data_IF_296294824111
#
_entry.id   IF_296294824111
#
_cell.length_a   1.000
_cell.length_b   1.000
_cell.length_c   1.000
_cell.angle_alpha   90.00
_cell.angle_beta   90.00
_cell.angle_gamma   90.00
#
_symmetry.space_group_name_H-M   'P 1'
#
loop_
_entity.id
_entity.type
_entity.pdbx_description
1 polymer ?
#
# COMPACT_ATOMS: atom_id res chain seq x y z
N UNK A 1 0.31 -6.38 -7.45
CA UNK A 1 0.26 -5.02 -5.95
C UNK A 1 -0.87 -4.09 -6.51
N UNK A 2 -0.85 -2.90 -7.02
CA UNK A 2 -2.07 -1.96 -7.50
C UNK A 2 -3.31 -2.55 -6.46
N UNK A 3 -3.66 -3.33 -7.58
CA UNK A 3 -5.53 -4.04 -8.05
C UNK A 3 -5.61 -4.15 -6.05
N UNK A 4 -4.51 -4.97 -5.02
CA UNK A 4 -5.48 -5.43 -4.17
C UNK A 4 -5.11 -4.26 -3.12
N UNK A 5 -4.32 -2.69 -2.96
CA UNK A 5 -4.21 -1.56 -2.23
C UNK A 5 -5.28 -0.90 -2.81
N UNK A 6 -5.65 -1.17 -4.44
CA UNK A 6 -7.20 0.27 -4.77
C UNK A 6 -8.50 -0.91 -4.02
N UNK A 7 -8.54 -2.11 -4.12
CA UNK A 7 -9.50 -2.78 -3.15
C UNK A 7 -9.99 -2.20 -2.06
N UNK A 8 -11.35 -1.12 -2.08
CA UNK A 8 -11.73 -0.56 -0.93
C UNK A 8 -12.65 -1.73 -0.24
N UNK A 9 -11.76 -1.89 0.85
CA UNK A 9 -12.51 -3.06 1.76
C UNK A 9 -13.68 -1.92 2.56
N UNK A 10 -14.95 -3.01 2.77
CA UNK A 10 -16.18 -2.69 3.05
C UNK A 10 -16.11 -2.89 4.81
N UNK A 11 -17.27 -2.12 5.16
CA UNK A 11 -17.11 -1.99 6.49
C UNK A 11 -17.91 -3.27 6.62
N UNK A 12 -17.95 -3.98 7.76
CA UNK A 12 -17.85 -5.34 8.53
C UNK A 12 -19.72 -5.50 8.45
N UNK A 13 -20.38 -4.15 8.83
CA UNK A 13 -21.94 -4.40 8.87
C UNK A 13 -22.61 -4.06 7.32
N UNK A 14 -21.79 -3.58 6.43
CA UNK A 14 -22.48 -3.24 5.07
C UNK A 14 -22.70 -4.33 3.94
N UNK A 15 -22.21 -5.76 4.52
CA UNK A 15 -22.79 -6.61 3.59
C UNK A 15 -21.95 -6.56 2.12
N UNK A 16 -21.44 -5.84 1.94
CA UNK A 16 -20.68 -5.38 0.55
C UNK A 16 -19.51 -6.85 0.50
N UNK A 17 -19.31 -7.41 -0.55
CA UNK A 17 -17.87 -8.05 -0.90
C UNK A 17 -16.50 -7.08 -0.92
N UNK A 18 -15.49 -7.64 -0.12
CA UNK A 18 -15.68 -9.14 0.45
C UNK A 18 -16.17 -9.48 1.72
N UNK A 19 -17.22 -9.99 1.80
CA UNK A 19 -18.21 -10.65 2.58
C UNK A 19 -16.83 -11.40 3.82
N UNK A 20 -17.66 -11.38 5.14
CA UNK A 20 -17.62 -11.73 5.84
C UNK A 20 -16.49 -11.61 7.09
N UNK A 21 -16.02 -9.64 6.51
CA UNK A 21 -14.95 -9.35 7.16
C UNK A 21 -15.50 -9.16 9.45
N UNK A 22 -14.62 -9.48 9.65
CA UNK A 22 -14.73 -9.54 11.53
C UNK A 22 -15.29 -8.16 12.04
N UNK A 23 -16.09 -7.68 12.99
CA UNK A 23 -16.33 -7.00 13.77
C UNK A 23 -15.53 -6.74 14.55
N UNK A 24 -14.89 -7.62 15.33
CA UNK A 24 -13.41 -7.17 16.57
C UNK A 24 -12.55 -6.95 15.57
N UNK A 25 -12.26 -5.58 16.42
CA UNK A 25 -10.76 -5.32 16.15
C UNK A 25 -9.34 -5.75 15.42
N UNK A 26 -9.53 -7.00 16.84
CA UNK A 26 -8.18 -7.92 16.72
C UNK A 26 -8.38 -8.77 15.60
N UNK A 27 -9.76 -9.60 15.33
CA UNK A 27 -9.71 -10.69 14.50
C UNK A 27 -9.73 -9.41 12.66
N UNK A 28 -10.30 -8.32 12.80
CA UNK A 28 -10.54 -7.77 11.50
C UNK A 28 -9.11 -7.54 11.06
N UNK A 29 -8.01 -7.02 11.74
CA UNK A 29 -6.81 -7.13 11.38
C UNK A 29 -6.09 -8.27 10.56
N UNK A 30 -6.34 -9.68 11.45
CA UNK A 30 -6.24 -10.91 10.93
C UNK A 30 -7.09 -11.42 9.84
N UNK A 31 -7.38 -10.67 8.98
CA UNK A 31 -8.67 -11.08 8.06
C UNK A 31 -7.89 -10.75 7.14
N UNK A 32 -7.97 -12.10 5.72
CA UNK A 32 -6.98 -12.32 4.73
C UNK A 32 -6.69 -11.05 4.04
N UNK A 33 -8.23 -10.41 3.33
CA UNK A 33 -7.57 -9.14 2.58
C UNK A 33 -6.65 -8.12 3.11
N UNK A 34 -6.34 -7.53 4.81
CA UNK A 34 -6.28 -6.96 5.76
C UNK A 34 -4.31 -7.28 5.67
N UNK A 35 -3.86 -9.14 5.63
CA UNK A 35 -2.91 -9.54 5.76
C UNK A 35 -2.79 -9.22 4.00
N UNK A 36 -3.21 -9.08 3.03
CA UNK A 36 -3.03 -9.39 2.03
C UNK A 36 -2.23 -7.48 1.48
N UNK A 37 -3.41 -6.51 2.00
CA UNK A 37 -2.87 -5.40 1.63
C UNK A 37 -1.49 -4.76 2.84
N UNK A 38 -1.24 -5.57 3.89
CA UNK A 38 -0.08 -5.31 4.62
C UNK A 38 0.94 -6.00 3.55
N UNK A 39 0.80 -7.27 3.13
CA UNK A 39 2.10 -7.76 2.33
C UNK A 39 2.39 -7.26 1.34
N UNK A 40 1.33 -6.58 0.41
CA UNK A 40 1.58 -5.69 -0.47
C UNK A 40 2.35 -4.17 -0.07
N UNK A 41 1.97 -3.96 0.86
CA UNK A 41 2.41 -2.63 1.62
C UNK A 41 4.00 -2.49 1.73
N UNK A 42 4.22 -3.47 2.18
CA UNK A 42 5.95 -4.45 2.69
C UNK A 42 6.59 -4.81 1.63
N UNK A 43 6.39 -5.35 -0.04
CA UNK A 43 6.79 -4.92 -0.81
C UNK A 43 7.23 -3.96 -1.46
N UNK A 44 5.87 -2.82 -2.05
CA UNK A 44 6.56 -1.84 -1.86
C UNK A 44 7.52 -0.77 -1.15
N UNK A 45 7.70 -0.85 0.10
CA UNK A 45 8.35 -0.59 1.22
C UNK A 45 9.77 -0.63 0.83
N UNK A 46 10.04 -1.99 0.16
CA UNK A 46 11.08 -2.56 0.19
C UNK A 46 12.13 -2.48 -1.30
N UNK A 47 10.72 -2.22 -1.84
CA UNK A 47 10.72 -1.62 -3.51
C UNK A 47 11.80 -0.03 -3.29
N UNK A 48 10.61 0.85 -2.70
CA UNK A 48 10.78 2.47 -2.55
C UNK A 48 12.52 2.23 -1.86
N UNK A 49 12.60 1.44 -0.29
CA UNK A 49 14.35 1.63 0.04
C UNK A 49 15.44 1.02 -0.76
N UNK A 50 15.04 0.61 -1.76
CA UNK A 50 15.96 -0.40 -2.37
C UNK A 50 16.27 0.59 -3.66
N UNK A 51 14.93 1.23 -4.52
CA UNK A 51 15.01 1.24 -5.69
C UNK A 51 14.85 2.73 -5.50
N UNK A 52 13.97 3.43 -4.48
CA UNK A 52 14.07 5.24 -4.38
C UNK A 52 14.33 6.05 -4.74
N UNK A 53 15.43 5.99 -4.25
CA UNK A 53 16.89 7.06 -4.77
C UNK A 53 18.19 6.45 -5.64
N UNK A 54 17.72 6.78 -7.01
CA UNK A 54 18.81 6.19 -7.79
C UNK A 54 20.25 6.24 -7.62
N UNK A 55 20.54 7.67 -6.92
CA UNK A 55 22.02 8.21 -6.43
C UNK A 55 22.86 7.00 -5.80
N UNK A 56 21.96 5.85 -4.89
CA UNK A 56 22.63 4.96 -3.70
C UNK A 56 22.09 3.88 -4.48
N UNK A 57 21.85 3.27 -5.16
CA UNK A 57 21.53 2.08 -6.17
C UNK A 57 22.78 1.59 -6.63
N UNK A 58 23.38 0.14 -6.71
CA UNK A 58 24.73 -0.12 -7.28
C UNK A 58 24.34 -0.11 -8.77
N UNK A 59 25.29 -0.15 -9.08
CA UNK A 59 25.26 0.05 -10.85
C UNK A 59 24.69 -0.70 -11.88
N UNK A 60 24.43 -2.47 -11.26
CA UNK A 60 23.96 -3.47 -11.97
C UNK A 60 22.13 -2.99 -12.03
N UNK A 61 22.12 -1.79 -10.82
CA UNK A 61 20.46 -2.05 -10.81
C UNK A 61 19.85 -0.69 -10.93
N UNK A 62 20.67 -0.02 -11.13
CA UNK A 62 20.65 1.57 -11.55
C UNK A 62 19.34 1.55 -13.08
N UNK A 63 19.41 0.97 -14.04
CA UNK A 63 18.32 0.97 -14.98
C UNK A 63 16.82 0.68 -14.68
N UNK A 64 17.04 -0.22 -13.54
CA UNK A 64 15.59 -1.20 -12.92
C UNK A 64 15.13 0.42 -11.87
N UNK A 65 16.17 1.08 -11.09
CA UNK A 65 16.00 2.53 -10.19
C UNK A 65 15.41 3.27 -10.59
N UNK A 66 15.62 3.87 -12.02
CA UNK A 66 15.51 4.64 -13.06
C UNK A 66 13.91 4.42 -13.84
N UNK A 67 13.79 3.15 -13.90
CA UNK A 67 12.51 2.98 -14.52
C UNK A 67 11.45 2.90 -13.20
N UNK A 68 11.78 2.85 -11.88
CA UNK A 68 11.06 2.85 -10.92
C UNK A 68 10.43 3.92 -10.04
N UNK A 69 11.32 4.77 -10.35
CA UNK A 69 11.52 5.95 -9.38
C UNK A 69 11.44 7.27 -10.33
N UNK A 70 12.27 7.25 -11.72
CA UNK A 70 11.90 8.73 -12.75
C UNK A 70 11.13 8.12 -13.47
N UNK A 71 11.05 9.55 -13.82
CA UNK A 71 10.21 9.85 -15.14
C UNK A 71 8.40 10.08 -15.10
N UNK A 72 7.80 10.35 -16.20
CA UNK A 72 6.35 11.04 -15.79
C UNK A 72 5.79 9.43 -15.96
N UNK A 73 5.81 7.98 -15.84
CA UNK A 73 5.08 6.64 -16.21
C UNK A 73 5.59 5.22 -15.18
N UNK A 74 7.04 6.32 -13.95
CA UNK A 74 7.20 5.16 -13.07
C UNK A 74 6.34 4.57 -12.36
N UNK A 75 6.82 3.34 -12.02
CA UNK A 75 6.35 2.37 -10.86
C UNK A 75 5.64 3.35 -9.53
N UNK A 76 6.95 3.73 -9.39
CA UNK A 76 6.26 4.25 -8.07
C UNK A 76 5.03 5.75 -8.19
N UNK A 77 4.94 6.70 -9.34
CA UNK A 77 3.45 7.48 -9.48
C UNK A 77 2.45 6.60 -9.49
N UNK A 78 2.38 5.21 -10.20
CA UNK A 78 1.37 4.55 -10.62
C UNK A 78 0.97 3.83 -9.51
N UNK A 79 1.37 3.35 -8.40
CA UNK A 79 1.33 3.40 -6.91
C UNK A 79 0.76 4.78 -6.00
N UNK A 80 1.38 5.74 -6.34
CA UNK A 80 0.53 6.57 -5.41
C UNK A 80 -1.00 7.23 -5.40
N UNK A 81 -1.52 6.58 -5.98
CA UNK A 81 -3.26 6.80 -6.56
C UNK A 81 -3.32 5.94 -5.28
N UNK A 82 -2.97 4.48 -5.30
CA UNK A 82 -3.63 3.31 -4.31
C UNK A 82 -3.19 3.78 -3.18
N UNK A 83 -2.05 4.51 -2.70
CA UNK A 83 -1.58 5.00 -1.17
C UNK A 83 -2.38 6.09 -1.00
N UNK A 84 -3.23 6.97 -1.22
CA UNK A 84 -3.95 8.00 -1.22
C UNK A 84 -5.08 7.86 -1.09
N UNK A 85 -5.70 6.58 -1.54
CA UNK A 85 -6.98 5.91 -1.25
C UNK A 85 -6.97 5.09 -0.12
N UNK A 86 -5.85 4.61 0.20
CA UNK A 86 -5.82 3.57 1.51
C UNK A 86 -5.81 4.74 3.09
N UNK A 87 -5.07 5.84 2.41
CA UNK A 87 -5.37 7.03 3.70
C UNK A 87 -6.53 8.32 3.75
N UNK A 88 -6.91 8.13 2.43
CA UNK A 88 -8.16 8.74 2.48
C UNK A 88 -9.02 7.85 3.03
N UNK A 89 -9.24 6.64 3.09
CA UNK A 89 -10.14 5.56 3.76
C UNK A 89 -10.27 6.04 5.92
N UNK A 90 -8.69 5.90 5.77
CA UNK A 90 -8.69 6.44 7.35
C UNK A 90 -9.28 7.76 7.94
N UNK A 91 -9.05 9.01 6.71
CA UNK A 91 -9.58 9.80 7.39
C UNK A 91 -11.37 10.06 7.20
N UNK A 92 -11.52 9.02 6.16
CA UNK A 92 -13.44 8.77 6.12
C UNK A 92 -13.87 8.05 7.30
N UNK A 93 -12.89 7.69 8.64
CA UNK A 93 -13.59 6.92 9.60
C UNK A 93 -13.44 5.58 9.04
N UNK A 94 -13.42 5.08 7.95
CA UNK A 94 -13.14 3.21 7.21
C UNK A 94 -12.11 3.19 8.69
N UNK A 95 -12.11 1.86 8.52
CA UNK A 95 -11.15 0.41 9.30
C UNK A 95 -10.16 0.61 8.19
N UNK A 96 -8.87 1.36 8.81
CA UNK A 96 -7.44 1.11 8.41
C UNK A 96 -6.51 0.66 8.97
N UNK A 97 -5.91 -1.01 9.34
CA UNK A 97 -4.81 -1.03 10.22
C UNK A 97 -3.90 0.23 10.21
N UNK A 98 -3.40 -0.15 11.21
CA UNK A 98 -2.37 1.06 11.70
C UNK A 98 -1.08 0.76 10.89
N UNK A 99 -0.61 -0.28 10.73
CA UNK A 99 0.42 -1.08 10.34
C UNK A 99 0.73 -0.72 8.41
N UNK A 100 -0.86 -0.54 8.57
CA UNK A 100 -1.01 -0.16 6.36
C UNK A 100 -0.76 0.68 6.31
N UNK A 101 -1.62 2.14 7.38
CA UNK A 101 -1.53 3.13 7.39
C UNK A 101 0.16 4.17 7.77
N UNK A 102 0.81 3.60 8.70
CA UNK A 102 2.17 3.89 8.75
C UNK A 102 2.73 3.65 7.60
N UNK A 103 2.82 2.44 6.44
CA UNK A 103 3.64 1.85 5.48
C UNK A 103 2.94 2.80 4.39
N UNK A 104 1.73 3.21 4.44
CA UNK A 104 1.25 4.50 3.14
C UNK A 104 2.36 5.96 3.49
N UNK A 105 2.14 6.29 4.89
CA UNK A 105 2.85 7.45 5.24
C UNK A 105 4.09 7.27 4.65
N UNK A 106 5.11 6.31 5.08
CA UNK A 106 6.46 6.16 5.01
C UNK A 106 6.79 6.00 3.79
N UNK A 107 5.90 5.92 2.92
CA UNK A 107 6.21 5.73 1.17
C UNK A 107 6.24 7.38 0.84
N UNK A 108 5.24 8.46 1.26
CA UNK A 108 4.70 9.46 1.04
C UNK A 108 6.27 10.55 1.31
N UNK A 109 7.26 10.00 2.77
CA UNK A 109 7.87 10.58 2.87
C UNK A 109 9.56 10.27 2.73
N UNK A 110 9.74 9.48 1.61
CA UNK A 110 10.72 8.97 1.04
C UNK A 110 10.98 9.22 -0.35
#
# INVERSE_FOLDING_TARGET
FNAVLQKRLPESNTGEEPKGQPTDIQEREKWPWWKAKKQASRILERLFQRYGLVAYVVDEDVEFAKMFSEGPNCVALKVLPSILHTLESRKRGEFCTDVVTRMCILFLLT
#
